data_IF_538760123632
#
_entry.id   IF_538760123632
#
_cell.length_a   1.000
_cell.length_b   1.000
_cell.length_c   1.000
_cell.angle_alpha   90.00
_cell.angle_beta   90.00
_cell.angle_gamma   90.00
#
_symmetry.space_group_name_H-M   'P 1'
#
loop_
_entity.id
_entity.type
_entity.pdbx_description
1 polymer ?
#
# COMPACT_ATOMS: atom_id res chain seq x y z
N UNK A 1 3.61 1.15 23.66
CA UNK A 1 2.75 1.66 23.96
C UNK A 1 3.05 2.82 25.54
N UNK A 2 2.63 3.86 25.29
CA UNK A 2 2.86 4.84 26.73
C UNK A 2 1.31 5.07 26.83
N UNK A 3 1.16 5.16 27.90
CA UNK A 3 -0.93 5.39 28.29
C UNK A 3 -1.20 7.00 27.68
N UNK A 4 -2.00 7.39 28.47
CA UNK A 4 -2.10 9.05 27.85
C UNK A 4 -0.95 10.23 28.04
N UNK A 5 -1.34 10.67 26.89
CA UNK A 5 -0.62 11.43 26.22
C UNK A 5 -1.29 12.40 26.30
N UNK A 6 -0.74 13.58 27.78
CA UNK A 6 -0.96 14.61 27.70
C UNK A 6 0.25 15.80 27.43
N UNK A 7 -0.48 16.86 26.65
CA UNK A 7 0.51 17.80 25.90
C UNK A 7 0.60 19.01 27.10
N UNK A 8 1.54 19.32 27.91
CA UNK A 8 1.54 20.41 28.89
C UNK A 8 2.94 21.49 27.82
N UNK A 9 1.48 22.23 27.12
CA UNK A 9 2.56 23.42 26.66
C UNK A 9 3.67 24.30 27.69
N UNK A 10 4.89 24.17 27.58
CA UNK A 10 5.47 24.53 27.85
C UNK A 10 6.11 26.29 27.68
N UNK A 11 6.19 27.20 28.34
CA UNK A 11 5.75 28.63 27.85
C UNK A 11 6.83 28.77 27.08
N UNK A 12 8.05 28.45 27.32
CA UNK A 12 9.26 28.70 26.02
C UNK A 12 8.92 28.58 24.82
N UNK A 13 8.73 29.42 23.96
CA UNK A 13 8.71 29.04 22.50
C UNK A 13 9.60 28.33 22.05
N UNK A 14 9.81 27.40 21.11
CA UNK A 14 10.53 26.65 20.09
C UNK A 14 11.02 27.39 19.61
N UNK A 15 12.48 27.94 19.59
CA UNK A 15 13.05 28.36 19.17
C UNK A 15 13.97 27.50 17.49
N UNK A 16 14.13 26.43 17.59
CA UNK A 16 14.42 25.66 17.04
C UNK A 16 13.35 24.17 16.50
N UNK A 17 11.31 24.43 16.37
CA UNK A 17 10.87 23.29 16.56
C UNK A 17 10.52 23.39 14.78
N UNK A 18 11.38 24.71 14.32
CA UNK A 18 10.89 24.71 12.84
C UNK A 18 11.38 23.57 12.07
N UNK A 19 12.65 22.95 12.22
CA UNK A 19 12.70 22.11 11.26
C UNK A 19 12.09 20.36 11.45
N UNK A 20 11.36 20.05 12.61
CA UNK A 20 10.43 18.91 13.07
C UNK A 20 9.44 19.43 12.33
N UNK A 21 8.44 20.85 11.92
CA UNK A 21 7.88 20.89 11.83
C UNK A 21 6.91 20.67 10.58
N UNK A 22 7.46 19.90 9.60
CA UNK A 22 7.12 18.73 8.14
C UNK A 22 6.68 17.59 8.74
N UNK A 23 6.20 17.25 9.98
CA UNK A 23 5.52 15.63 10.01
C UNK A 23 4.09 16.16 10.37
N UNK A 24 3.00 15.36 9.47
CA UNK A 24 1.77 15.38 9.77
C UNK A 24 1.00 14.23 10.73
N UNK A 25 0.73 14.48 11.88
CA UNK A 25 -0.39 13.55 12.41
C UNK A 25 -1.38 13.56 11.92
N UNK A 26 -1.73 12.37 11.75
CA UNK A 26 -3.14 11.99 11.07
C UNK A 26 -3.95 10.94 11.95
N UNK A 27 -4.99 11.74 11.78
CA UNK A 27 -6.19 11.25 12.40
C UNK A 27 -7.60 10.99 11.56
N UNK A 28 -8.46 10.92 12.27
CA UNK A 28 -10.01 10.43 11.22
C UNK A 28 -10.09 12.68 10.83
N UNK A 29 -10.12 13.43 11.50
CA UNK A 29 -10.14 14.69 11.30
C UNK A 29 -9.71 15.47 10.45
N UNK A 30 -8.24 14.82 10.16
CA UNK A 30 -7.26 15.56 9.34
C UNK A 30 -7.41 14.45 7.80
N UNK A 31 -7.63 13.55 7.45
CA UNK A 31 -8.04 12.25 6.47
C UNK A 31 -9.69 12.78 6.21
N UNK A 32 -10.53 13.02 6.99
CA UNK A 32 -12.11 13.19 6.28
C UNK A 32 -12.39 14.08 5.49
N UNK A 33 -11.62 15.43 5.92
CA UNK A 33 -11.72 16.12 4.23
C UNK A 33 -11.13 15.75 2.88
N UNK A 34 -10.53 14.72 2.83
CA UNK A 34 -10.18 13.88 1.81
C UNK A 34 -10.85 12.83 0.83
N UNK A 35 -11.65 12.84 1.92
CA UNK A 35 -12.78 11.89 1.48
C UNK A 35 -14.32 12.05 1.03
N UNK A 36 -14.13 13.07 0.35
CA UNK A 36 -15.79 13.67 -0.08
C UNK A 36 -16.62 12.23 -0.50
N UNK A 37 -18.05 13.02 -0.48
CA UNK A 37 -18.78 12.07 -0.68
C UNK A 37 -19.19 11.66 -1.82
N UNK A 38 -19.67 10.49 -2.88
CA UNK A 38 -20.39 10.54 -3.92
C UNK A 38 -20.97 10.70 -4.58
N UNK A 39 -20.86 11.74 -6.09
CA UNK A 39 -22.18 11.97 -6.05
C UNK A 39 -23.50 11.04 -6.62
N UNK A 40 -24.59 11.44 -6.44
CA UNK A 40 -25.34 10.58 -7.08
C UNK A 40 -25.53 9.94 -8.14
N UNK A 41 -25.08 10.46 -9.07
CA UNK A 41 -24.88 9.93 -10.82
C UNK A 41 -23.58 9.21 -10.94
N UNK A 42 -22.95 9.09 -9.66
CA UNK A 42 -21.82 8.22 -9.87
C UNK A 42 -22.03 6.48 -10.70
N UNK A 43 -21.02 6.63 -11.21
CA UNK A 43 -21.61 5.25 -12.13
C UNK A 43 -20.15 4.15 -11.80
N UNK A 44 -20.25 2.61 -11.82
CA UNK A 44 -18.42 2.46 -11.37
C UNK A 44 -17.60 2.57 -12.22
N UNK A 45 -17.24 3.17 -13.38
CA UNK A 45 -16.68 3.56 -14.19
C UNK A 45 -15.71 5.12 -13.41
N UNK A 46 -16.45 6.01 -12.46
CA UNK A 46 -16.01 6.72 -11.77
C UNK A 46 -15.41 6.78 -10.71
N UNK A 47 -15.16 5.23 -10.30
CA UNK A 47 -14.81 4.84 -9.21
C UNK A 47 -13.63 3.78 -9.46
N UNK A 48 -12.98 3.81 -10.23
CA UNK A 48 -11.58 3.51 -10.93
C UNK A 48 -11.27 1.51 -10.79
N UNK A 49 -11.20 1.63 -11.76
CA UNK A 49 -10.68 0.18 -11.92
C UNK A 49 -9.08 -0.33 -10.79
N UNK A 50 -9.47 -1.62 -10.93
CA UNK A 50 -8.00 -2.22 -9.74
C UNK A 50 -7.64 -3.56 -10.43
N UNK A 51 -6.33 -3.64 -10.82
CA UNK A 51 -6.24 -5.20 -11.03
C UNK A 51 -4.93 -5.72 -9.75
N UNK A 52 -5.35 -6.58 -9.41
CA UNK A 52 -4.36 -7.27 -8.18
C UNK A 52 -4.17 -8.35 -8.51
N UNK A 53 -2.67 -8.42 -8.73
CA UNK A 53 -1.74 -9.53 -9.35
C UNK A 53 -1.08 -10.15 -8.14
N UNK A 54 -1.37 -11.38 -7.79
CA UNK A 54 -0.90 -12.14 -6.54
C UNK A 54 -1.43 -13.57 -6.36
N UNK A 55 -1.66 -14.37 -5.12
CA UNK A 55 -1.74 -15.51 -4.46
C UNK A 55 -1.34 -16.54 -5.63
N UNK A 56 -0.24 -16.49 -5.72
CA UNK A 56 0.70 -17.97 -6.06
C UNK A 56 0.20 -18.81 -5.30
N UNK A 57 0.98 -20.26 -5.70
CA UNK A 57 0.73 -21.49 -5.23
C UNK A 57 0.52 -21.88 -3.62
N UNK A 58 -0.90 -21.85 -3.01
CA UNK A 58 -0.65 -21.93 -1.56
C UNK A 58 -1.19 -20.84 -1.12
N UNK A 59 -1.10 -19.93 -1.48
CA UNK A 59 -1.70 -18.32 -1.06
C UNK A 59 -2.84 -17.49 -1.23
N UNK A 60 -4.11 -18.33 -1.66
CA UNK A 60 -5.37 -17.40 -2.13
C UNK A 60 -5.52 -16.82 -1.47
N UNK A 61 -5.56 -16.70 0.37
CA UNK A 61 -6.09 -15.95 1.03
C UNK A 61 -5.69 -14.32 1.12
N UNK A 62 -4.15 -13.78 0.68
CA UNK A 62 -4.16 -12.59 0.76
C UNK A 62 -3.98 -11.91 0.05
N UNK A 63 -4.45 -12.24 -1.80
CA UNK A 63 -4.91 -11.66 -2.49
C UNK A 63 -6.53 -11.34 -2.58
N UNK A 64 -6.96 -12.27 -1.98
CA UNK A 64 -8.30 -12.26 -1.81
C UNK A 64 -8.57 -11.09 -0.86
N UNK A 65 -8.52 -10.95 0.28
CA UNK A 65 -7.81 -9.94 1.31
C UNK A 65 -8.31 -8.73 0.87
N UNK A 66 -6.82 -8.48 0.27
CA UNK A 66 -6.79 -7.30 -0.85
C UNK A 66 -7.89 -7.46 -1.96
N UNK A 67 -8.38 -7.93 -2.32
CA UNK A 67 -9.56 -7.61 -3.56
C UNK A 67 -11.16 -7.21 -2.66
N UNK A 68 -11.06 -8.35 -1.55
CA UNK A 68 -12.41 -7.64 -0.93
C UNK A 68 -11.78 -6.55 -0.56
N UNK A 69 -11.32 -5.85 0.46
CA UNK A 69 -10.98 -4.78 0.93
C UNK A 69 -11.33 -3.58 -0.44
N UNK A 70 -10.39 -4.01 -1.57
CA UNK A 70 -10.94 -3.24 -2.59
C UNK A 70 -12.25 -2.65 -2.55
N UNK A 71 -12.93 -3.75 -3.23
CA UNK A 71 -14.32 -3.70 -3.39
C UNK A 71 -15.24 -2.87 -2.21
N UNK A 72 -15.17 -3.41 -0.64
CA UNK A 72 -14.92 -2.41 0.52
C UNK A 72 -15.15 -0.89 0.45
N UNK A 73 -13.79 -0.67 0.27
CA UNK A 73 -13.57 0.93 0.11
C UNK A 73 -14.24 1.82 -0.85
N UNK A 74 -14.60 0.72 -2.05
CA UNK A 74 -15.53 1.17 -2.83
C UNK A 74 -15.18 1.69 -4.62
N UNK A 75 -13.74 0.59 -4.75
CA UNK A 75 -13.36 0.69 -6.44
C UNK A 75 -14.68 0.32 -7.07
N UNK A 76 -14.79 0.48 -8.29
CA UNK A 76 -15.67 0.46 -9.30
C UNK A 76 -15.88 -0.65 -10.14
N UNK A 77 -14.34 -1.34 -9.99
CA UNK A 77 -14.32 -2.82 -10.98
C UNK A 77 -12.98 -3.16 -10.10
N UNK A 78 -12.74 -4.58 -10.11
CA UNK A 78 -11.70 -4.99 -9.66
C UNK A 78 -11.51 -6.76 -10.04
N UNK A 79 -10.47 -6.12 -10.62
CA UNK A 79 -10.24 -7.34 -11.53
C UNK A 79 -9.09 -8.45 -10.40
N UNK A 80 -9.00 -9.88 -10.46
CA UNK A 80 -7.95 -10.71 -9.75
C UNK A 80 -7.13 -11.66 -10.79
N UNK A 81 -5.76 -11.10 -10.65
CA UNK A 81 -4.86 -12.52 -11.69
C UNK A 81 -4.37 -13.11 -10.73
N UNK A 82 -4.57 -14.09 -10.49
CA UNK A 82 -4.00 -15.17 -9.44
C UNK A 82 -3.39 -16.99 -10.06
N UNK A 83 -2.70 -17.50 -9.48
CA UNK A 83 -2.59 -19.22 -9.96
C UNK A 83 -3.19 -19.49 -10.41
N UNK A 84 -3.56 -20.23 -11.26
CA UNK A 84 -4.71 -21.13 -11.79
C UNK A 84 -5.19 -21.89 -10.41
N UNK A 85 -4.76 -22.71 -9.62
CA UNK A 85 -5.02 -23.51 -9.06
C UNK A 85 -5.69 -23.10 -7.57
N UNK A 86 -5.50 -21.12 -7.31
CA UNK A 86 -6.16 -20.69 -6.32
C UNK A 86 -7.60 -19.89 -6.50
N UNK A 87 -7.79 -20.13 -8.04
CA UNK A 87 -8.83 -19.25 -8.73
C UNK A 87 -10.18 -19.73 -8.09
N UNK A 88 -10.79 -20.94 -7.74
CA UNK A 88 -11.92 -21.92 -7.06
C UNK A 88 -12.34 -20.78 -5.50
N UNK A 89 -10.77 -20.63 -4.79
CA UNK A 89 -10.86 -20.12 -3.10
C UNK A 89 -10.92 -18.45 -3.73
N UNK A 90 -10.18 -17.75 -4.44
CA UNK A 90 -10.37 -16.42 -4.57
C UNK A 90 -11.79 -15.96 -4.79
N UNK A 91 -12.36 -17.07 -6.11
CA UNK A 91 -13.53 -16.39 -6.24
C UNK A 91 -15.10 -16.72 -5.85
N UNK A 92 -15.24 -17.72 -4.75
CA UNK A 92 -15.76 -18.52 -3.87
C UNK A 92 -16.25 -17.20 -3.25
N UNK A 93 -17.89 -17.03 -3.62
CA UNK A 93 -19.05 -15.83 -2.60
C UNK A 93 -18.61 -14.67 -2.84
N UNK A 94 -17.93 -14.57 -3.84
CA UNK A 94 -17.82 -13.24 -4.19
C UNK A 94 -18.09 -12.68 -6.15
N UNK A 95 -19.04 -12.91 -6.32
CA UNK A 95 -19.33 -13.03 -7.70
C UNK A 95 -19.30 -11.27 -8.37
N UNK A 96 -18.92 -10.41 -7.53
CA UNK A 96 -18.35 -8.79 -7.85
C UNK A 96 -16.95 -9.27 -8.44
N UNK A 97 -15.97 -10.25 -8.10
CA UNK A 97 -14.45 -9.76 -8.48
C UNK A 97 -14.08 -10.21 -10.09
N UNK A 98 -13.93 -10.05 -10.60
CA UNK A 98 -13.58 -10.23 -11.83
C UNK A 98 -12.26 -11.12 -11.60
N UNK A 99 -12.34 -12.01 -13.01
CA UNK A 99 -11.33 -12.93 -13.71
C UNK A 99 -10.18 -12.45 -14.60
N UNK A 100 -9.04 -12.17 -13.90
CA UNK A 100 -7.31 -11.86 -15.15
C UNK A 100 -7.42 -13.18 -15.40
N UNK A 101 -7.22 -13.68 -16.69
CA UNK A 101 -6.77 -14.84 -17.10
C UNK A 101 -5.47 -14.75 -17.65
N UNK A 102 -5.03 -13.98 -18.54
CA UNK A 102 -3.31 -13.99 -18.52
C UNK A 102 -2.74 -12.59 -17.92
N UNK A 103 -1.84 -12.15 -17.44
CA UNK A 103 -0.78 -10.89 -16.73
C UNK A 103 -0.33 -10.10 -18.04
N UNK A 104 -1.00 -9.94 -19.14
CA UNK A 104 -0.50 -9.46 -20.31
C UNK A 104 -0.67 -7.52 -20.28
N UNK A 105 0.07 -7.07 -21.00
CA UNK A 105 -0.34 -5.40 -21.24
C UNK A 105 -1.76 -4.91 -21.34
N UNK A 106 -2.29 -5.58 -22.23
CA UNK A 106 -4.06 -5.61 -21.98
C UNK A 106 -4.73 -5.35 -20.79
N UNK A 107 -4.37 -6.31 -19.70
CA UNK A 107 -4.72 -6.56 -19.13
C UNK A 107 -4.37 -5.59 -18.26
N UNK A 108 -3.07 -5.09 -17.92
CA UNK A 108 -2.36 -4.32 -17.15
C UNK A 108 -3.20 -2.96 -17.39
N UNK A 109 -2.74 -2.33 -19.06
CA UNK A 109 -3.57 -1.56 -19.23
C UNK A 109 -5.63 -1.12 -18.85
N UNK A 110 -5.80 -1.67 -18.90
CA UNK A 110 -7.17 -2.03 -18.37
C UNK A 110 -7.38 -1.39 -16.87
N UNK A 111 -6.20 -1.13 -16.40
CA UNK A 111 -6.20 -0.87 -14.62
C UNK A 111 -5.67 0.40 -14.91
N UNK A 112 -6.39 1.23 -13.90
CA UNK A 112 -6.11 3.06 -13.34
C UNK A 112 -4.92 2.51 -12.45
N UNK A 113 -5.19 1.24 -11.83
CA UNK A 113 -4.17 1.20 -10.45
C UNK A 113 -3.69 -0.44 -10.49
N UNK A 114 -2.62 -0.50 -9.96
CA UNK A 114 -2.20 -2.23 -9.77
C UNK A 114 -1.54 -2.65 -8.41
N UNK A 115 -2.08 -3.50 -8.10
CA UNK A 115 -1.56 -3.95 -6.56
C UNK A 115 -0.98 -5.17 -6.75
N UNK A 116 0.87 -5.32 -6.76
CA UNK A 116 1.42 -6.40 -6.54
C UNK A 116 2.18 -6.88 -5.04
N UNK A 117 1.65 -8.05 -5.52
CA UNK A 117 2.48 -8.79 -4.37
C UNK A 117 1.48 -9.71 -3.16
N UNK A 118 0.44 -9.22 -2.89
CA UNK A 118 -0.73 -9.81 -1.89
C UNK A 118 0.11 -11.37 -2.29
N UNK A 119 0.84 -12.22 -1.40
CA UNK A 119 0.11 -13.94 -1.91
C UNK A 119 0.92 -14.14 -3.27
N UNK A 120 1.85 -13.33 -3.79
CA UNK A 120 2.62 -13.47 -5.01
C UNK A 120 4.23 -15.05 -4.95
N UNK A 121 4.13 -15.22 -3.67
CA UNK A 121 4.88 -16.36 -3.97
C UNK A 121 6.37 -15.15 -4.04
N UNK A 122 7.51 -15.93 -4.05
CA UNK A 122 9.06 -15.04 -4.11
C UNK A 122 9.69 -16.72 -5.14
N UNK A 123 9.14 -17.61 -5.33
CA UNK A 123 9.44 -18.94 -6.28
C UNK A 123 8.96 -18.38 -8.30
N UNK A 124 9.70 -19.01 -8.52
CA UNK A 124 9.70 -18.71 -10.18
C UNK A 124 8.64 -18.56 -10.75
N UNK A 125 7.22 -18.45 -10.22
CA UNK A 125 6.05 -17.82 -10.86
C UNK A 125 6.05 -16.65 -10.44
N UNK A 126 6.13 -16.43 -8.95
CA UNK A 126 5.97 -14.74 -8.68
C UNK A 126 7.13 -14.01 -9.01
N UNK A 127 7.96 -14.86 -9.49
CA UNK A 127 9.43 -13.32 -9.92
C UNK A 127 8.72 -13.24 -11.28
N UNK A 128 8.28 -14.19 -12.54
CA UNK A 128 7.92 -14.75 -13.39
C UNK A 128 6.75 -13.08 -13.62
N UNK A 129 5.90 -12.81 -12.67
CA UNK A 129 4.56 -12.34 -13.04
C UNK A 129 5.25 -10.78 -12.63
N UNK A 130 6.06 -10.62 -11.30
CA UNK A 130 6.68 -9.71 -10.92
C UNK A 130 7.24 -9.05 -12.03
N UNK A 131 8.13 -9.68 -12.76
CA UNK A 131 9.09 -9.41 -14.27
C UNK A 131 7.94 -8.56 -15.16
N UNK A 132 6.64 -8.96 -15.25
CA UNK A 132 5.81 -8.64 -15.96
C UNK A 132 5.12 -7.76 -15.94
N UNK A 133 5.25 -7.11 -14.50
CA UNK A 133 4.24 -6.10 -14.38
C UNK A 133 5.50 -5.03 -14.08
N UNK A 134 6.76 -5.17 -14.24
CA UNK A 134 7.84 -4.26 -14.23
C UNK A 134 8.37 -3.69 -15.97
N UNK A 135 8.16 -4.63 -16.85
CA UNK A 135 8.16 -4.48 -18.00
C UNK A 135 7.23 -3.58 -18.45
N UNK A 136 6.24 -3.38 -18.24
CA UNK A 136 4.96 -2.83 -18.47
C UNK A 136 5.18 -1.43 -18.03
N UNK A 137 5.27 -0.59 -19.43
CA UNK A 137 5.51 0.97 -19.22
C UNK A 137 3.97 2.31 -18.80
N UNK A 138 3.12 0.79 -18.84
CA UNK A 138 1.25 2.03 -18.85
C UNK A 138 0.96 1.72 -17.75
N UNK A 139 1.57 1.28 -16.55
CA UNK A 139 0.80 0.97 -15.51
C UNK A 139 1.16 2.53 -14.73
N UNK A 140 -0.07 3.16 -15.16
CA UNK A 140 -0.37 4.52 -14.43
C UNK A 140 -0.11 4.57 -12.85
N UNK A 141 -0.59 3.72 -11.99
CA UNK A 141 -0.32 3.65 -10.82
C UNK A 141 0.05 1.94 -10.07
N UNK A 142 0.73 2.05 -9.16
CA UNK A 142 1.26 0.80 -8.17
C UNK A 142 1.40 0.52 -6.96
N UNK A 143 0.72 -0.29 -6.41
CA UNK A 143 0.75 -0.51 -5.00
C UNK A 143 1.92 -1.58 -5.14
N UNK A 144 3.13 -1.45 -4.20
CA UNK A 144 4.12 -2.64 -4.30
C UNK A 144 4.08 -3.41 -2.42
N UNK A 145 3.43 -4.45 -2.34
CA UNK A 145 3.40 -4.79 -1.12
C UNK A 145 4.00 -6.20 -1.08
N UNK A 146 4.65 -7.10 0.52
CA UNK A 146 5.09 -8.17 0.67
C UNK A 146 6.28 -8.47 -0.45
N UNK A 147 5.90 -10.02 -1.13
CA UNK A 147 6.30 -10.87 -2.05
C UNK A 147 7.07 -9.80 -2.88
N UNK A 148 6.55 -8.53 -3.73
CA UNK A 148 6.89 -7.78 -4.49
C UNK A 148 7.96 -6.51 -3.85
N UNK A 149 7.47 -6.62 -2.69
CA UNK A 149 8.77 -5.67 -2.35
C UNK A 149 10.02 -6.75 -1.83
N UNK A 150 9.89 -8.16 -2.09
CA UNK A 150 11.21 -8.76 -1.75
C UNK A 150 11.89 -9.02 -3.11
N UNK A 151 11.08 -9.36 -4.07
CA UNK A 151 11.60 -8.83 -5.30
C UNK A 151 12.31 -7.80 -5.92
N UNK A 152 11.54 -6.82 -5.43
CA UNK A 152 12.01 -5.18 -5.95
C UNK A 152 13.66 -5.16 -4.80
N UNK A 153 13.72 -5.70 -3.63
CA UNK A 153 14.90 -5.64 -2.65
C UNK A 153 15.93 -6.88 -3.74
N UNK A 154 15.49 -7.51 -4.47
CA UNK A 154 16.85 -8.01 -5.30
C UNK A 154 17.29 -7.41 -6.84
N UNK A 155 15.80 -6.94 -7.34
CA UNK A 155 16.26 -6.35 -8.38
C UNK A 155 15.56 -4.74 -8.30
N UNK A 156 17.04 -3.93 -7.19
CA UNK A 156 16.23 -2.67 -7.25
C UNK A 156 15.71 -1.52 -8.76
N UNK A 157 14.83 -0.88 -8.80
CA UNK A 157 14.11 -0.17 -9.57
C UNK A 157 13.79 1.20 -8.31
N UNK A 158 13.61 2.31 -9.51
CA UNK A 158 12.98 3.16 -9.28
C UNK A 158 12.08 3.93 -9.80
N UNK A 159 10.83 4.33 -8.98
CA UNK A 159 9.76 4.60 -9.74
C UNK A 159 8.88 5.74 -9.09
N UNK A 160 8.52 6.91 -9.77
CA UNK A 160 7.43 7.83 -8.85
C UNK A 160 6.27 7.76 -9.17
N UNK A 161 5.49 6.66 -9.73
CA UNK A 161 3.88 6.05 -9.44
C UNK A 161 3.90 4.83 -8.61
N UNK A 162 4.29 4.95 -7.52
CA UNK A 162 3.78 3.11 -6.54
C UNK A 162 3.89 4.29 -5.27
N UNK A 163 3.21 3.17 -4.62
CA UNK A 163 3.13 3.45 -2.88
C UNK A 163 4.24 2.01 -2.66
N UNK A 164 5.05 1.94 -2.07
CA UNK A 164 5.78 0.50 -1.07
C UNK A 164 5.23 0.74 0.25
N UNK A 165 4.66 -0.36 0.68
CA UNK A 165 3.95 -0.41 1.63
C UNK A 165 5.25 -1.51 2.69
N UNK A 166 6.28 -1.44 3.18
CA UNK A 166 6.85 -2.24 4.12
C UNK A 166 6.63 -2.28 5.20
N UNK A 167 6.90 -3.32 5.57
CA UNK A 167 7.22 -4.01 7.18
C UNK A 167 8.57 -3.28 7.92
N UNK A 168 9.07 -3.64 8.81
CA UNK A 168 10.35 -2.84 9.06
C UNK A 168 11.40 -4.25 8.60
N UNK A 169 11.19 -5.23 8.74
CA UNK A 169 11.52 -6.68 7.99
C UNK A 169 11.27 -6.24 6.78
N UNK A 170 10.76 -5.73 5.92
CA UNK A 170 10.90 -5.76 4.48
C UNK A 170 11.69 -4.72 4.16
N UNK A 171 11.69 -3.18 4.82
CA UNK A 171 12.15 -2.47 5.12
C UNK A 171 13.61 -2.75 5.05
N UNK A 172 14.29 -3.62 6.03
CA UNK A 172 15.58 -4.38 6.30
C UNK A 172 16.24 -4.69 4.78
N UNK A 173 15.54 -5.70 4.37
CA UNK A 173 15.85 -6.20 2.81
C UNK A 173 16.16 -4.99 1.74
N UNK A 174 14.81 -4.44 1.53
CA UNK A 174 15.27 -3.16 0.76
C UNK A 174 16.29 -2.61 1.07
N UNK A 175 16.90 -2.46 2.10
CA UNK A 175 17.72 -1.15 2.34
C UNK A 175 19.13 -1.96 2.77
N UNK A 176 18.89 -3.38 2.73
CA UNK A 176 19.96 -4.41 3.48
C UNK A 176 21.10 -3.56 4.56
N UNK A 177 19.86 -4.14 5.57
CA UNK A 177 20.59 -4.03 6.35
C UNK A 177 19.60 -4.49 7.72
N UNK A 178 20.09 -4.81 9.24
CA UNK A 178 19.18 -5.20 10.31
C UNK A 178 17.63 -4.67 10.37
N UNK A 179 17.03 -5.55 10.71
CA UNK A 179 15.20 -5.03 11.97
C UNK A 179 15.77 -3.86 12.35
N UNK A 180 16.54 -4.35 13.10
CA UNK A 180 17.20 -3.39 14.71
C UNK A 180 17.55 -2.38 13.96
N UNK A 181 18.37 -1.86 12.88
CA UNK A 181 18.90 -0.87 12.30
C UNK A 181 17.78 0.14 11.98
N UNK A 182 16.38 -0.46 10.85
CA UNK A 182 15.07 0.39 10.89
C UNK A 182 14.24 0.43 11.85
N UNK A 183 14.52 -0.10 13.27
CA UNK A 183 13.73 0.43 14.01
C UNK A 183 14.63 1.24 15.12
N UNK A 184 15.37 1.47 15.22
CA UNK A 184 16.72 2.88 16.05
C UNK A 184 16.48 4.32 15.36
N UNK A 185 15.82 4.22 14.06
CA UNK A 185 15.40 5.38 13.38
C UNK A 185 14.77 5.09 12.27
N UNK A 186 13.44 4.89 12.26
CA UNK A 186 12.24 4.60 11.62
C UNK A 186 12.34 6.20 10.50
N UNK A 187 12.72 6.98 10.82
CA UNK A 187 12.15 8.37 9.95
C UNK A 187 13.33 8.52 9.18
N UNK A 188 14.80 8.33 9.09
CA UNK A 188 15.49 8.06 8.52
C UNK A 188 15.50 6.41 7.77
N UNK A 189 15.13 5.82 8.23
CA UNK A 189 14.99 4.44 7.16
C UNK A 189 13.30 4.41 6.17
N UNK A 190 12.70 5.77 6.65
CA UNK A 190 11.18 5.87 5.40
C UNK A 190 11.67 6.75 4.44
N UNK A 191 12.49 7.61 5.17
CA UNK A 191 13.46 8.26 4.47
C UNK A 191 14.29 7.52 2.75
N UNK A 192 15.50 7.04 3.36
CA UNK A 192 15.89 6.53 2.77
C UNK A 192 15.36 4.85 1.68
N UNK A 193 14.31 4.76 2.17
CA UNK A 193 13.65 3.89 1.40
C UNK A 193 13.22 4.43 0.51
N UNK A 194 12.26 5.24 0.61
CA UNK A 194 12.21 6.59 0.02
C UNK A 194 13.46 7.51 -1.48
N UNK A 195 14.03 7.78 -0.78
CA UNK A 195 15.08 8.11 -1.67
C UNK A 195 15.53 6.63 -2.92
N UNK A 196 16.00 5.77 -2.40
CA UNK A 196 16.20 4.64 -3.41
C UNK A 196 15.50 4.02 -3.87
N UNK A 197 14.08 4.04 -3.73
CA UNK A 197 12.84 3.31 -4.74
C UNK A 197 12.21 4.56 -5.13
N UNK A 198 12.25 5.68 -4.79
CA UNK A 198 11.08 6.42 -4.87
C UNK A 198 9.52 6.43 -4.79
N UNK A 199 8.80 7.15 -5.07
CA UNK A 199 7.29 7.05 -5.24
C UNK A 199 6.64 7.54 -3.69
N UNK A 200 6.09 6.92 -2.87
CA UNK A 200 5.52 7.38 -1.46
C UNK A 200 5.95 5.94 -0.89
N UNK A 201 6.36 5.81 0.43
CA UNK A 201 6.67 4.77 0.99
C UNK A 201 5.85 5.42 2.56
N UNK A 202 5.43 3.76 2.52
CA UNK A 202 4.09 3.69 4.54
C UNK A 202 5.39 2.85 4.70
N UNK A 203 5.59 3.17 6.31
CA UNK A 203 6.52 1.91 6.63
C UNK A 203 5.69 1.90 7.82
N UNK A 204 5.02 0.38 7.55
CA UNK A 204 4.07 -0.12 9.06
C UNK A 204 4.66 -0.28 10.07
N UNK A 205 3.42 0.11 11.30
CA UNK A 205 4.09 -0.12 12.35
C UNK A 205 3.63 0.80 13.54
N UNK A 206 3.92 0.55 14.78
CA UNK A 206 3.14 1.68 15.76
C UNK A 206 3.89 2.71 15.46
N UNK A 207 2.79 3.77 14.72
CA UNK A 207 2.91 4.95 14.31
C UNK A 207 3.78 4.18 13.18
N UNK A 208 2.61 4.36 12.02
CA UNK A 208 2.68 4.25 10.66
C UNK A 208 3.36 5.46 10.18
N UNK A 209 4.54 5.44 9.58
CA UNK A 209 5.25 6.47 8.76
C UNK A 209 4.90 6.62 7.62
N UNK A 210 4.70 7.94 6.57
CA UNK A 210 4.04 7.90 5.45
C UNK A 210 4.95 9.02 4.94
N UNK A 211 5.68 8.61 3.75
CA UNK A 211 6.54 9.74 2.80
C UNK A 211 6.92 10.04 1.74
N UNK A 212 6.72 10.77 1.37
CA UNK A 212 6.45 11.15 -0.44
C UNK A 212 7.92 11.68 -0.93
N UNK A 213 8.73 12.16 -0.34
CA UNK A 213 10.38 12.77 -0.51
C UNK A 213 10.30 14.02 -0.05
N UNK A 214 8.98 15.10 0.16
CA UNK A 214 9.01 16.12 0.49
C UNK A 214 7.97 16.06 1.52
N UNK A 215 6.70 15.45 2.19
CA UNK A 215 5.82 15.77 3.03
C UNK A 215 6.05 14.20 3.72
N UNK A 216 6.00 14.29 5.34
CA UNK A 216 5.88 13.07 6.08
C UNK A 216 4.43 13.22 6.86
N UNK A 217 3.84 11.69 7.16
CA UNK A 217 3.44 12.05 8.21
C UNK A 217 3.15 10.63 9.58
N UNK A 218 2.44 10.49 9.95
CA UNK A 218 2.72 9.88 11.00
C UNK A 218 1.00 9.42 11.83
N UNK A 219 0.58 8.33 11.43
CA UNK A 219 -0.52 7.76 12.01
C UNK A 219 -0.31 7.13 13.38
N UNK A 220 -0.72 7.46 14.30
CA UNK A 220 -0.48 6.58 15.66
C UNK A 220 -2.30 6.13 16.27
N UNK A 221 -3.26 6.01 14.96
CA UNK A 221 -3.99 4.90 14.92
C UNK A 221 -4.16 3.90 15.29
N UNK A 222 -5.25 3.08 15.76
CA UNK A 222 -4.23 1.18 15.24
C UNK A 222 -4.86 0.87 17.27
N UNK A 223 -4.96 -0.69 17.21
CA UNK A 223 -5.06 -1.34 18.33
C UNK A 223 -4.54 -2.42 18.28
N UNK A 224 -4.27 -3.16 19.66
CA UNK A 224 -3.74 -4.53 19.70
C UNK A 224 -4.11 -5.47 18.73
N UNK A 225 -5.47 -5.58 18.35
CA UNK A 225 -6.58 -6.53 17.56
C UNK A 225 -5.78 -6.32 16.07
N UNK A 226 -4.84 -5.50 15.58
CA UNK A 226 -4.54 -5.55 14.20
C UNK A 226 -3.18 -6.73 13.93
N UNK A 227 -3.09 -6.61 15.10
CA UNK A 227 -1.73 -7.49 15.02
C UNK A 227 -2.17 -9.11 14.59
N UNK A 228 -2.56 -9.17 13.40
CA UNK A 228 -3.00 -10.68 12.96
C UNK A 228 -2.77 -10.87 11.33
N UNK A 229 -2.76 -11.74 11.07
CA UNK A 229 -2.29 -11.97 9.48
C UNK A 229 -2.98 -11.45 8.67
N UNK A 230 -3.04 -10.62 7.45
CA UNK A 230 -3.55 -10.32 6.15
C UNK A 230 -3.81 -9.01 6.59
N UNK A 231 -3.30 -8.00 7.69
CA UNK A 231 -3.99 -6.59 7.76
C UNK A 231 -3.12 -5.54 6.47
N UNK A 232 -2.22 -6.09 6.24
CA UNK A 232 -0.99 -5.61 4.81
C UNK A 232 -2.17 -5.75 3.75
N UNK A 233 -2.17 -6.90 3.49
CA UNK A 233 -3.23 -7.44 2.28
C UNK A 233 -4.47 -6.37 2.33
N UNK A 234 -5.54 -6.16 3.86
CA UNK A 234 -6.47 -4.72 3.59
C UNK A 234 -6.04 -4.08 3.21
N UNK A 235 -4.73 -3.20 3.63
CA UNK A 235 -4.05 -2.01 3.81
C UNK A 235 -3.81 -1.91 2.28
N UNK A 236 -3.30 -2.56 1.22
CA UNK A 236 -3.10 -2.77 -0.09
C UNK A 236 -4.24 -2.11 -0.62
N UNK A 237 -5.00 -3.11 -0.92
CA UNK A 237 -6.51 -3.47 -1.24
C UNK A 237 -7.08 -1.86 -1.09
N UNK A 238 -7.23 -0.95 0.37
CA UNK A 238 -7.93 0.09 0.80
C UNK A 238 -7.25 1.07 -0.16
N UNK A 239 -5.56 1.11 0.08
CA UNK A 239 -5.16 2.34 -0.56
C UNK A 239 -5.18 2.59 -2.19
N UNK A 240 -5.33 1.23 -2.63
CA UNK A 240 -5.91 1.28 -4.16
C UNK A 240 -6.66 1.66 -4.54
N UNK A 241 -8.15 1.39 -3.65
CA UNK A 241 -9.23 1.78 -4.23
C UNK A 241 -9.45 3.33 -3.91
N UNK A 242 -8.63 3.85 -3.12
CA UNK A 242 -9.04 5.46 -3.07
C UNK A 242 -7.54 5.89 -4.35
N UNK A 243 -6.35 5.80 -4.13
CA UNK A 243 -6.19 6.07 -5.43
C UNK A 243 -6.82 6.09 -6.88
N UNK A 244 -7.55 4.87 -7.03
CA UNK A 244 -8.71 4.77 -8.11
C UNK A 244 -9.59 5.95 -8.02
N UNK A 245 -9.69 6.49 -6.83
CA UNK A 245 -11.15 6.96 -7.13
C UNK A 245 -10.40 8.48 -6.69
N UNK A 246 -8.76 8.66 -7.17
CA UNK A 246 -8.49 9.88 -7.82
C UNK A 246 -7.75 10.96 -6.24
N UNK A 247 -7.54 9.93 -5.16
CA UNK A 247 -6.58 10.66 -4.95
C UNK A 247 -5.00 10.66 -5.06
N UNK A 248 -4.32 11.44 -4.32
CA UNK A 248 -3.05 10.87 -4.72
C UNK A 248 -2.20 10.18 -4.29
N UNK A 249 -1.41 10.00 -4.82
CA UNK A 249 -0.29 8.96 -3.96
C UNK A 249 -0.25 8.71 -2.22
N UNK A 250 0.30 10.41 -1.83
CA UNK A 250 0.27 10.81 -0.62
C UNK A 250 -0.91 10.21 -0.13
N UNK A 251 -1.81 11.07 -0.11
CA UNK A 251 -3.54 11.20 0.38
C UNK A 251 -3.95 9.61 0.29
N UNK A 252 -3.89 8.90 -0.72
CA UNK A 252 -4.00 7.72 -0.54
C UNK A 252 -3.30 6.45 0.17
N UNK A 253 -2.17 6.89 1.07
CA UNK A 253 -1.38 6.07 1.73
C UNK A 253 -1.97 6.66 3.23
N UNK A 254 -2.04 8.42 3.48
CA UNK A 254 -2.49 8.63 4.75
C UNK A 254 -3.52 8.20 5.00
N UNK A 255 -4.66 8.33 4.32
CA UNK A 255 -5.94 8.03 4.57
C UNK A 255 -6.67 6.34 4.29
N UNK A 256 -5.19 5.58 3.98
CA UNK A 256 -5.57 4.24 4.12
C UNK A 256 -5.01 3.88 5.83
N UNK A 257 -4.17 4.31 6.33
CA UNK A 257 -3.80 4.17 7.06
C UNK A 257 -4.32 4.33 8.45
N UNK A 258 -5.11 5.35 8.55
CA UNK A 258 -6.63 5.81 9.45
C UNK A 258 -7.44 4.63 9.86
#
# INVERSE_FOLDING_TARGET
HVGEILLAPLQNKPTQANELSGCKLLNYGAISPLLPPRRRTAHKGDCGKILLAGGGPGMPGAIRLAAEAALRTGAGLVKVFCHPENRPLVFAGRPELMFGRDLSSELIDWADVVVAGPGLGQEAWGLQQWQTLLADAHCDHMIVDADALNHLALHPQKRNNWVLTPHPGEAARLLQCSTSDIQSDRFAAVQEVQHRYGGVVLLKGSGTLIFDGRQMAICTEGNPGMASGGMGDVLSGIIAALLAQGLSLFDAACCGAV
#
